data_IF_087911650185
#
_entry.id   IF_087911650185
#
_cell.length_a   1.000
_cell.length_b   1.000
_cell.length_c   1.000
_cell.angle_alpha   90.00
_cell.angle_beta   90.00
_cell.angle_gamma   90.00
#
_symmetry.space_group_name_H-M   'P 1'
#
loop_
_entity.id
_entity.type
_entity.pdbx_description
1 polymer ?
#
# COMPACT_ATOMS: atom_id res chain seq x y z
N UNK A 1 -7.26 8.10 -11.19
CA UNK A 1 -7.14 6.81 -11.18
C UNK A 1 -6.60 5.61 -10.12
N UNK A 2 -7.06 4.42 -10.16
CA UNK A 2 -7.32 3.88 -9.14
C UNK A 2 -6.24 2.33 -9.19
N UNK A 3 -5.35 2.97 -8.00
CA UNK A 3 -3.99 1.49 -8.42
C UNK A 3 -3.87 1.13 -6.91
N UNK A 4 -3.80 -0.29 -7.26
CA UNK A 4 -3.46 -1.67 -6.40
C UNK A 4 -2.11 -1.20 -5.73
N UNK A 5 -1.52 -1.15 -4.73
CA UNK A 5 0.07 -1.47 -4.88
C UNK A 5 -0.33 -2.69 -3.52
N UNK A 6 0.68 -3.45 -4.18
CA UNK A 6 0.91 -4.69 -3.43
C UNK A 6 2.51 -4.77 -2.91
N UNK A 7 2.86 -5.66 -1.83
CA UNK A 7 4.40 -5.37 -1.48
C UNK A 7 4.31 -6.45 -0.59
N UNK A 8 6.06 -6.85 -0.90
CA UNK A 8 6.27 -8.04 0.11
C UNK A 8 7.82 -7.72 0.87
N UNK A 9 8.00 -7.33 2.09
CA UNK A 9 9.39 -6.72 2.34
C UNK A 9 10.04 -7.08 3.07
N UNK A 10 11.09 -8.18 3.32
CA UNK A 10 12.02 -8.99 3.63
C UNK A 10 11.75 -8.12 5.50
N UNK A 11 11.43 -9.07 5.92
CA UNK A 11 11.92 -8.80 7.48
C UNK A 11 12.40 -9.31 8.25
N UNK A 12 13.41 -9.69 7.87
CA UNK A 12 14.22 -11.39 7.91
C UNK A 12 15.64 -10.20 9.28
N UNK A 13 15.58 -8.61 8.39
CA UNK A 13 17.06 -8.11 9.48
C UNK A 13 16.52 -6.21 9.74
N UNK A 14 16.69 -5.98 11.03
CA UNK A 14 16.34 -4.59 11.55
C UNK A 14 16.25 -3.30 9.95
N UNK A 15 16.92 -3.68 9.47
CA UNK A 15 16.65 -2.73 7.64
C UNK A 15 15.86 -2.86 7.02
N UNK A 16 15.50 -4.27 7.11
CA UNK A 16 14.04 -4.76 6.24
C UNK A 16 12.66 -4.07 6.92
N UNK A 17 12.51 -4.29 8.34
CA UNK A 17 11.66 -3.82 9.24
C UNK A 17 11.68 -2.37 9.39
N UNK A 18 12.26 -2.02 9.05
CA UNK A 18 12.54 -0.26 9.17
C UNK A 18 11.60 0.08 7.82
N UNK A 19 12.20 -0.44 6.72
CA UNK A 19 11.51 -0.48 4.72
C UNK A 19 10.06 -0.73 5.15
N UNK A 20 9.73 -1.84 5.77
CA UNK A 20 8.14 -2.13 6.03
C UNK A 20 7.05 -1.04 6.02
N UNK A 21 7.91 -0.52 7.57
CA UNK A 21 6.86 0.62 7.89
C UNK A 21 7.23 2.01 7.24
N UNK A 22 8.24 1.69 6.46
CA UNK A 22 8.19 3.01 5.35
C UNK A 22 7.61 3.11 4.40
N UNK A 23 7.51 1.83 3.48
CA UNK A 23 6.80 1.44 2.41
C UNK A 23 5.14 1.52 2.67
N UNK A 24 4.33 0.82 4.00
CA UNK A 24 3.43 1.36 4.39
C UNK A 24 2.91 2.38 4.59
N UNK A 25 4.27 3.22 5.31
CA UNK A 25 3.46 4.74 5.81
C UNK A 25 3.22 5.45 4.17
N UNK A 26 4.07 5.12 3.59
CA UNK A 26 4.27 5.98 1.99
C UNK A 26 3.12 5.74 1.36
N UNK A 27 2.47 4.27 1.03
CA UNK A 27 1.12 3.75 1.12
C UNK A 27 -0.08 5.00 1.61
N UNK A 28 -0.01 4.81 2.96
CA UNK A 28 -1.13 5.19 3.81
C UNK A 28 -1.46 6.49 3.75
N UNK A 29 -0.39 7.37 3.14
CA UNK A 29 -0.41 8.78 2.93
C UNK A 29 -0.91 9.00 1.40
N UNK A 30 -1.30 7.94 0.77
CA UNK A 30 -1.87 7.97 -0.32
C UNK A 30 -2.91 7.35 -0.75
N UNK A 31 -3.26 6.37 0.16
CA UNK A 31 -4.44 5.42 -0.09
C UNK A 31 -4.98 4.83 1.28
N UNK A 32 -5.70 3.55 0.92
CA UNK A 32 -6.18 3.03 2.23
C UNK A 32 -6.12 1.69 2.11
N UNK A 33 -5.51 1.40 3.32
CA UNK A 33 -4.84 -0.35 3.46
C UNK A 33 -6.43 -0.98 3.45
N UNK A 34 -6.18 -1.95 2.55
CA UNK A 34 -7.37 -2.98 2.03
C UNK A 34 -6.61 -4.54 2.80
N UNK A 35 -5.35 -4.70 2.83
CA UNK A 35 -5.14 -6.03 3.44
C UNK A 35 -3.55 -5.55 4.14
N UNK A 36 -2.99 -6.28 5.04
CA UNK A 36 -1.29 -6.02 5.61
C UNK A 36 -0.11 -5.53 4.59
N UNK A 37 -0.73 -5.89 3.40
CA UNK A 37 0.30 -5.73 2.27
C UNK A 37 -0.27 -5.16 0.95
N UNK A 38 -1.39 -4.57 1.23
CA UNK A 38 -2.43 -4.50 0.13
C UNK A 38 -2.60 -2.81 0.16
N UNK A 39 -2.79 -1.76 -0.39
CA UNK A 39 -3.33 -0.15 -0.45
C UNK A 39 -4.23 -0.01 -1.85
N UNK A 40 -5.58 0.43 -1.84
CA UNK A 40 -6.34 0.63 -2.74
C UNK A 40 -6.04 2.31 -1.99
N UNK A 41 -5.76 2.86 -4.21
CA UNK A 41 -5.15 4.44 -3.66
C UNK A 41 -6.05 5.08 -5.01
N UNK A 42 -7.03 5.99 -4.56
CA UNK A 42 -7.70 6.88 -5.94
C UNK A 42 -7.46 7.97 -5.90
N UNK A 43 -6.30 8.12 -6.81
CA UNK A 43 -5.22 9.58 -7.03
C UNK A 43 -5.17 9.92 -8.31
N UNK A 44 -4.74 11.00 -8.87
CA UNK A 44 -4.39 11.51 -9.64
C UNK A 44 -3.04 11.21 -10.39
N UNK A 45 -2.74 11.51 -11.33
CA UNK A 45 -1.30 11.22 -11.67
C UNK A 45 -0.27 11.87 -11.14
N UNK A 46 -0.15 13.35 -10.86
CA UNK A 46 0.65 14.12 -9.93
C UNK A 46 0.40 13.11 -8.89
N UNK A 47 0.06 12.76 -7.98
CA UNK A 47 -0.05 11.99 -6.79
C UNK A 47 0.67 10.86 -6.96
N UNK A 48 0.03 9.75 -8.34
CA UNK A 48 1.05 8.45 -8.60
C UNK A 48 2.32 8.73 -9.01
N UNK A 49 3.01 9.69 -9.21
CA UNK A 49 4.13 9.54 -9.61
C UNK A 49 4.86 10.09 -8.15
N UNK A 50 4.50 10.81 -7.45
CA UNK A 50 5.07 11.01 -6.14
C UNK A 50 5.08 9.65 -5.53
N UNK A 51 3.98 8.83 -5.17
CA UNK A 51 4.10 7.49 -4.35
C UNK A 51 5.05 6.96 -4.79
N UNK A 52 4.73 6.19 -6.55
CA UNK A 52 5.64 5.57 -7.44
C UNK A 52 6.99 5.77 -7.09
N UNK A 53 7.73 6.87 -6.82
CA UNK A 53 9.19 7.36 -6.83
C UNK A 53 9.20 7.49 -5.40
N UNK A 54 8.46 7.47 -4.28
CA UNK A 54 8.83 7.00 -2.84
C UNK A 54 9.05 6.12 -2.36
N UNK A 55 8.29 4.98 -3.35
CA UNK A 55 8.60 3.40 -2.91
C UNK A 55 9.49 2.74 -3.84
N UNK A 56 9.50 2.88 -4.65
CA UNK A 56 10.71 2.65 -5.31
C UNK A 56 12.50 3.18 -4.90
N UNK A 57 12.10 4.33 -3.70
CA UNK A 57 13.52 4.65 -2.98
C UNK A 57 13.31 4.27 -2.39
N UNK A 58 12.50 3.60 -1.50
CA UNK A 58 12.85 3.05 -0.17
C UNK A 58 12.70 1.30 -0.03
N UNK A 59 12.10 1.14 -1.23
CA UNK A 59 12.24 -0.76 -1.36
C UNK A 59 13.83 -1.33 -1.82
N UNK A 60 14.04 -2.21 -1.51
CA UNK A 60 15.41 -3.29 -1.81
C UNK A 60 15.29 -3.59 -2.88
N UNK A 61 15.63 -3.77 -3.71
CA UNK A 61 15.29 -4.15 -5.21
C UNK A 61 15.69 -5.98 -4.96
N UNK A 62 17.15 -6.46 -4.29
CA UNK A 62 17.14 -7.73 -3.98
C UNK A 62 16.37 -8.11 -3.06
N UNK A 63 15.80 -8.01 -2.46
CA UNK A 63 15.08 -8.53 -1.25
C UNK A 63 13.83 -8.58 -1.11
N UNK A 64 13.01 -7.45 -1.82
CA UNK A 64 12.07 -7.32 -1.75
C UNK A 64 10.70 -6.59 -2.75
N UNK A 65 9.73 -7.14 -2.78
CA UNK A 65 9.27 -6.61 -4.06
C UNK A 65 7.96 -5.78 -3.97
N UNK A 66 7.64 -5.11 -5.16
CA UNK A 66 6.53 -4.17 -5.29
C UNK A 66 6.11 -4.47 -6.20
N UNK A 67 4.59 -4.19 -6.03
CA UNK A 67 3.51 -4.67 -7.15
C UNK A 67 2.40 -3.77 -7.37
N UNK A 68 2.28 -2.72 -8.66
CA UNK A 68 1.25 -2.40 -9.01
C UNK A 68 0.19 -2.68 -10.29
N UNK A 69 -1.04 -2.52 -9.71
CA UNK A 69 -2.15 -2.85 -10.22
C UNK A 69 -2.61 -1.79 -10.92
N UNK A 70 -2.98 -1.32 -12.31
CA UNK A 70 -4.13 -0.27 -12.79
C UNK A 70 -5.54 -0.22 -12.84
N UNK A 71 -6.29 -0.27 -11.91
CA UNK A 71 -7.85 -0.84 -12.48
C UNK A 71 -8.43 0.73 -12.75
N UNK A 72 -9.55 -0.01 -13.59
CA UNK A 72 -10.51 1.24 -13.98
C UNK A 72 -11.59 1.49 -12.84
N UNK A 73 -12.73 2.45 -12.63
CA UNK A 73 -13.43 2.96 -12.08
C UNK A 73 -14.44 2.03 -11.69
N UNK A 74 -14.75 1.53 -13.19
CA UNK A 74 -16.14 0.39 -12.98
C UNK A 74 -14.97 -1.30 -11.85
N UNK A 75 -14.12 -1.34 -11.88
CA UNK A 75 -13.59 -2.60 -11.04
C UNK A 75 -13.62 -2.49 -9.65
N UNK A 76 -12.88 -0.87 -9.52
CA UNK A 76 -13.31 -0.50 -8.27
C UNK A 76 -14.51 -0.34 -7.37
N UNK A 77 -15.39 -0.31 -8.13
CA UNK A 77 -17.09 -0.06 -7.91
C UNK A 77 -17.34 -1.38 -7.60
N UNK A 78 -16.64 -2.23 -8.53
CA UNK A 78 -16.98 -4.01 -7.97
C UNK A 78 -16.59 -4.55 -7.10
N UNK A 79 -15.96 -3.66 -6.40
CA UNK A 79 -15.34 -4.29 -5.02
C UNK A 79 -15.83 -4.83 -4.12
N UNK A 80 -15.92 -6.29 -3.76
CA UNK A 80 -16.64 -6.93 -2.54
C UNK A 80 -16.07 -6.76 -1.60
N UNK A 81 -16.84 -6.79 -0.17
CA UNK A 81 -15.66 -6.79 1.33
C UNK A 81 -16.48 -8.34 2.13
N UNK A 82 -16.13 -9.23 2.28
CA UNK A 82 -16.88 -9.58 3.31
C UNK A 82 -15.62 -9.88 4.65
N UNK A 83 -16.24 -9.75 6.04
CA UNK A 83 -15.79 -9.92 7.06
C UNK A 83 -15.35 -8.96 8.16
N UNK A 84 -14.24 -8.50 8.67
CA UNK A 84 -14.15 -7.40 8.91
C UNK A 84 -14.60 -6.55 7.98
N UNK A 85 -14.97 -5.19 8.31
CA UNK A 85 -15.40 -4.17 7.91
C UNK A 85 -13.89 -3.56 7.10
N UNK A 86 -13.00 -3.39 7.66
CA UNK A 86 -11.59 -2.63 7.11
C UNK A 86 -10.40 -3.51 8.29
N UNK A 87 -9.22 -3.92 7.77
CA UNK A 87 -7.67 -4.07 8.25
C UNK A 87 -7.65 -2.82 9.09
N UNK A 88 -7.19 -2.92 10.20
CA UNK A 88 -7.04 -1.77 11.26
C UNK A 88 -5.61 -0.94 10.48
N UNK A 89 -5.81 0.13 10.88
CA UNK A 89 -4.46 1.25 10.58
C UNK A 89 -3.84 0.38 11.68
N UNK A 90 -2.72 0.06 11.94
CA UNK A 90 -1.70 0.01 13.10
C UNK A 90 -1.29 0.88 13.57
N UNK A 91 -1.25 2.19 12.82
CA UNK A 91 -0.65 4.20 13.56
C UNK A 91 -1.97 4.54 13.95
N UNK A 92 -3.27 4.38 14.04
CA UNK A 92 -4.10 4.93 14.81
C UNK A 92 -4.42 3.32 16.13
N UNK A 93 -5.33 4.38 17.09
CA UNK A 93 -5.44 3.97 18.47
C UNK A 93 -6.75 3.00 17.78
N UNK A 94 -7.07 1.51 18.56
CA UNK A 94 -8.11 0.78 18.10
C UNK A 94 -9.33 1.50 18.70
N UNK A 95 -9.90 1.78 18.23
CA UNK A 95 -11.15 2.64 18.70
C UNK A 95 -12.05 1.32 18.26
N UNK A 96 -13.00 0.13 18.78
CA UNK A 96 -13.52 -0.77 19.28
C UNK A 96 -15.11 -0.40 19.30
#
# INVERSE_FOLDING_TARGET
>A
MFVLVTYDVSTAEAAGRRRLRRVARACSDYGVRAQKSVFECRIGQAEWTLLRDRLLTEYESGEDSLRFYFLDAAAAEKTEHYGVPKPLDLTEPLIL
#
